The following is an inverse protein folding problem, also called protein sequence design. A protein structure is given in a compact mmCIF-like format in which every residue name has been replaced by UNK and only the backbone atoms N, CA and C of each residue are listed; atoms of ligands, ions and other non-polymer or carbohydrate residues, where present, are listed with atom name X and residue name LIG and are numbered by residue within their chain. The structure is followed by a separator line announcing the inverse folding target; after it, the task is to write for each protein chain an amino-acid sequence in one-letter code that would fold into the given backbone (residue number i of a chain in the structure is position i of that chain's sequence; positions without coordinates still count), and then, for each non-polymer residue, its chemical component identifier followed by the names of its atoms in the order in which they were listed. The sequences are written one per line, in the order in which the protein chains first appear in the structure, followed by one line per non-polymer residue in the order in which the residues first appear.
data_IF_224976607790
#
_entry.id   IF_224976607790
#
_cell.length_a   1.000
_cell.length_b   1.000
_cell.length_c   1.000
_cell.angle_alpha   90.00
_cell.angle_beta   90.00
_cell.angle_gamma   90.00
#
_symmetry.space_group_name_H-M   'P 1'
#
loop_
_entity.id
_entity.type
_entity.pdbx_description
1 polymer ?
#
# COMPACT_ATOMS: atom_id res chain seq x y z
N UNK A 1 14.21 0.18 0.37
CA UNK A 1 14.28 -0.48 2.53
C UNK A 1 14.83 -1.82 2.25
N UNK A 2 15.75 -1.64 3.51
CA UNK A 2 16.90 -2.52 3.58
C UNK A 2 15.99 -4.54 3.55
N UNK A 3 16.51 -5.29 3.36
CA UNK A 3 16.22 -6.48 3.37
C UNK A 3 15.50 -7.02 5.16
N UNK A 4 15.54 -6.38 5.82
CA UNK A 4 14.81 -6.53 7.57
C UNK A 4 13.70 -5.57 7.43
N UNK A 5 13.20 -4.76 6.54
CA UNK A 5 11.63 -3.85 6.74
C UNK A 5 10.83 -4.36 6.95
N UNK A 6 9.93 -4.18 7.87
CA UNK A 6 8.53 -4.12 7.83
C UNK A 6 7.24 -3.40 7.24
N UNK A 7 6.42 -3.68 7.11
CA UNK A 7 5.32 -2.83 6.72
C UNK A 7 4.06 -3.17 7.65
N UNK A 8 3.19 -1.48 7.26
CA UNK A 8 2.31 -1.83 7.64
C UNK A 8 0.76 -0.66 6.70
N UNK A 9 -0.15 -1.90 6.57
CA UNK A 9 -0.71 -1.47 5.13
C UNK A 9 -1.88 -0.56 5.78
N UNK A 10 -2.70 0.31 6.00
CA UNK A 10 -3.77 0.73 6.76
C UNK A 10 -4.60 0.94 6.10
N UNK A 11 -5.96 0.92 6.34
CA UNK A 11 -7.12 1.17 5.46
C UNK A 11 -7.96 2.00 6.44
N UNK A 12 -8.25 3.35 5.84
CA UNK A 12 -9.52 4.44 7.11
C UNK A 12 -10.65 4.50 5.55
N UNK A 13 -11.86 4.39 6.54
CA UNK A 13 -12.79 4.68 5.40
C UNK A 13 -13.77 5.82 6.88
N UNK A 14 -14.04 6.60 6.02
CA UNK A 14 -15.02 7.82 6.48
C UNK A 14 -15.82 7.93 5.75
N UNK A 15 -17.10 9.03 6.57
CA UNK A 15 -18.50 9.46 5.55
C UNK A 15 -17.54 10.24 4.23
N UNK A 16 -18.05 10.20 3.01
CA UNK A 16 -17.37 11.19 1.94
C UNK A 16 -17.53 12.94 2.80
N UNK A 17 -18.57 13.32 3.37
CA UNK A 17 -18.74 14.34 3.85
C UNK A 17 -17.72 14.72 5.14
N UNK A 18 -17.05 14.07 5.40
CA UNK A 18 -15.88 14.12 6.49
C UNK A 18 -14.01 13.77 5.88
N UNK A 19 -14.19 13.99 4.33
CA UNK A 19 -12.99 13.70 3.68
C UNK A 19 -11.88 14.18 4.21
N UNK A 20 -12.32 15.57 4.40
CA UNK A 20 -11.27 16.44 4.81
C UNK A 20 -10.53 16.25 6.30
N UNK A 21 -11.60 15.91 7.06
CA UNK A 21 -11.54 15.54 8.38
C UNK A 21 -10.38 14.42 8.79
N UNK A 22 -10.99 13.57 7.55
CA UNK A 22 -9.87 12.16 7.64
C UNK A 22 -9.31 12.29 7.41
N UNK A 23 -8.31 13.55 6.18
CA UNK A 23 -7.25 13.91 5.68
C UNK A 23 -6.60 14.62 6.87
N UNK A 24 -6.79 15.46 7.49
CA UNK A 24 -6.25 15.68 8.55
C UNK A 24 -5.86 15.34 9.86
N UNK A 25 -6.91 14.42 10.00
CA UNK A 25 -6.04 12.73 10.90
C UNK A 25 -5.01 12.59 10.92
N UNK A 26 -4.54 11.73 9.10
CA UNK A 26 -3.92 11.36 9.10
C UNK A 26 -2.35 11.69 8.40
N UNK A 27 -2.88 12.91 8.25
CA UNK A 27 -1.67 14.09 8.07
C UNK A 27 -1.15 14.10 9.37
N UNK A 28 -1.45 13.81 10.68
CA UNK A 28 -1.49 14.23 12.18
C UNK A 28 -0.68 13.50 12.45
N UNK A 29 -1.08 12.25 12.53
CA UNK A 29 -0.45 10.81 12.02
C UNK A 29 0.69 10.09 11.63
N UNK A 30 0.55 10.49 10.16
CA UNK A 30 2.19 10.59 9.25
C UNK A 30 3.18 11.35 10.18
N UNK A 31 3.06 12.71 10.25
CA UNK A 31 4.08 13.59 10.82
C UNK A 31 4.50 12.74 12.55
N UNK A 32 3.63 12.67 13.25
CA UNK A 32 3.72 12.05 14.21
C UNK A 32 4.67 10.80 14.50
N UNK A 33 4.60 9.88 13.19
CA UNK A 33 5.32 8.52 13.07
C UNK A 33 6.63 8.81 12.78
N UNK A 34 6.59 10.07 11.67
CA UNK A 34 8.09 10.07 11.02
C UNK A 34 8.75 10.56 12.16
N UNK A 35 8.80 11.06 13.34
CA UNK A 35 9.69 11.68 13.72
C UNK A 35 9.98 10.68 14.96
N UNK A 36 9.49 9.49 14.97
CA UNK A 36 9.74 8.17 15.30
C UNK A 36 11.18 7.65 14.75
N UNK A 37 11.46 6.75 16.05
CA UNK A 37 13.33 6.18 15.48
C UNK A 37 12.86 4.51 14.69
N UNK A 38 13.56 4.77 13.88
CA UNK A 38 13.17 3.43 13.00
C UNK A 38 12.02 3.67 11.73
N UNK A 39 11.46 4.36 11.75
CA UNK A 39 10.63 5.27 11.17
C UNK A 39 11.55 5.68 9.50
N UNK A 40 11.07 4.71 8.56
CA UNK A 40 11.70 4.88 7.15
C UNK A 40 10.63 5.92 6.05
N UNK A 41 9.71 5.55 6.15
CA UNK A 41 8.54 6.69 5.59
C UNK A 41 7.25 5.83 5.60
N UNK A 42 6.18 6.90 5.89
CA UNK A 42 4.75 6.77 6.25
C UNK A 42 4.18 7.87 4.78
N UNK A 43 3.64 6.67 3.98
CA UNK A 43 2.90 7.19 2.44
C UNK A 43 1.38 7.25 3.00
N UNK A 44 0.65 8.00 2.63
CA UNK A 44 -0.88 8.51 2.78
C UNK A 44 -1.42 8.51 0.79
N UNK A 45 -2.22 7.93 1.00
CA UNK A 45 -3.39 7.76 -0.22
C UNK A 45 -4.80 7.96 0.13
N UNK A 46 -5.31 8.45 -1.23
CA UNK A 46 -6.90 8.72 -1.49
C UNK A 46 -7.21 7.84 -2.42
N UNK A 47 -8.28 7.04 -1.98
CA UNK A 47 -8.71 6.15 -2.88
C UNK A 47 -9.40 7.01 -4.36
N UNK A 48 -8.99 6.81 -5.91
CA UNK A 48 -9.61 7.59 -6.83
C UNK A 48 -11.29 7.08 -7.19
N UNK A 49 -11.82 7.78 -7.18
CA UNK A 49 -13.37 8.14 -7.12
C UNK A 49 -14.29 7.58 -6.32
N UNK A 50 -13.43 7.79 -4.67
CA UNK A 50 -13.94 7.32 -3.45
C UNK A 50 -13.84 8.36 -2.21
N UNK A 51 -14.36 9.33 -2.03
CA UNK A 51 -14.17 10.10 -1.35
C UNK A 51 -14.20 9.86 -0.02
N UNK A 52 -13.71 10.13 0.89
CA UNK A 52 -13.36 9.52 2.48
C UNK A 52 -12.60 8.19 2.44
N UNK A 53 -12.06 7.51 1.16
CA UNK A 53 -11.52 6.00 1.66
C UNK A 53 -9.87 6.67 1.33
N UNK A 54 -9.20 6.23 2.49
CA UNK A 54 -8.07 6.67 2.45
C UNK A 54 -6.97 5.17 2.95
N UNK A 55 -6.04 4.89 2.37
CA UNK A 55 -4.76 3.64 2.88
C UNK A 55 -3.51 4.78 2.99
N UNK A 56 -3.04 4.18 3.82
CA UNK A 56 -1.63 4.66 4.88
C UNK A 56 -0.69 2.91 4.50
N UNK A 57 0.60 3.59 4.07
CA UNK A 57 1.80 2.92 4.08
C UNK A 57 2.66 3.11 5.16
N UNK A 58 3.02 2.06 5.87
CA UNK A 58 4.33 2.43 6.63
C UNK A 58 5.15 1.84 6.54
N UNK A 59 6.50 2.07 6.38
CA UNK A 59 8.08 1.26 6.23
C UNK A 59 8.92 1.71 7.07
N UNK A 60 9.10 0.21 8.06
CA UNK A 60 9.88 0.77 9.27
C UNK A 60 11.09 -0.07 9.04
N UNK A 61 12.20 0.13 9.62
CA UNK A 61 13.61 -0.41 9.54
C UNK A 61 13.97 -2.03 9.94
N UNK A 62 12.98 -1.89 10.85
CA UNK A 62 12.87 -3.59 11.27
C UNK A 62 11.12 -4.05 12.15
N UNK A 63 10.45 -5.37 11.93
CA UNK A 63 9.43 -5.50 13.05
C UNK A 63 9.90 -5.03 14.57
N UNK A 64 10.87 -5.34 15.24
CA UNK A 64 11.04 -4.47 15.91
C UNK A 64 10.62 -2.76 15.93
N UNK A 65 11.04 -2.34 15.08
CA UNK A 65 11.15 -0.80 15.27
C UNK A 65 9.36 -0.63 15.34
N UNK A 66 8.50 -1.55 14.06
CA UNK A 66 7.12 -1.27 13.52
C UNK A 66 6.53 -1.49 15.35
N UNK A 67 6.97 -2.45 15.92
CA UNK A 67 6.34 -3.03 17.31
C UNK A 67 6.88 -2.32 18.23
N UNK A 68 7.59 -1.71 18.31
CA UNK A 68 7.99 -0.36 19.33
C UNK A 68 7.02 1.11 19.03
N UNK A 69 6.52 1.07 17.98
CA UNK A 69 5.73 2.38 17.46
C UNK A 69 5.02 2.69 18.52
N UNK A 70 5.01 4.21 18.82
CA UNK A 70 4.09 5.04 19.70
C UNK A 70 2.61 4.84 19.63
N UNK A 71 2.23 4.07 20.60
CA UNK A 71 0.94 3.88 20.69
C UNK A 71 -0.12 5.40 20.76
N UNK A 72 0.30 6.16 21.11
CA UNK A 72 -0.24 7.42 21.47
C UNK A 72 -0.41 7.89 20.19
N UNK A 73 0.05 8.16 19.30
CA UNK A 73 -0.02 8.50 17.87
C UNK A 73 -1.09 7.19 16.98
N UNK A 74 -0.84 6.32 17.41
CA UNK A 74 -2.06 5.29 16.96
C UNK A 74 -3.75 5.58 17.62
N UNK A 75 -3.17 6.18 19.00
CA UNK A 75 -4.68 6.47 20.18
C UNK A 75 -5.37 7.46 19.55
N UNK A 76 -4.74 8.36 19.35
CA UNK A 76 -5.14 9.64 18.69
C UNK A 76 -5.69 10.09 17.28
N UNK A 77 -4.85 9.21 16.14
CA UNK A 77 -5.83 8.71 15.14
C UNK A 77 -7.05 8.03 15.45
N UNK A 78 -6.96 7.37 16.26
CA UNK A 78 -8.57 6.25 16.35
C UNK A 78 -9.66 7.01 16.86
N UNK A 79 -9.04 8.43 18.21
CA UNK A 79 -9.95 9.40 18.65
C UNK A 79 -10.76 10.35 17.73
N UNK A 80 -9.44 10.74 16.78
CA UNK A 80 -10.40 11.66 15.63
C UNK A 80 -11.13 10.99 14.70
N UNK A 81 -10.83 9.85 14.08
CA UNK A 81 -11.47 8.60 13.14
C UNK A 81 -12.99 8.89 14.20
N UNK A 82 -13.07 8.17 15.23
CA UNK A 82 -14.17 7.71 15.73
C UNK A 82 -15.27 8.36 15.36
N UNK A 83 -15.71 9.89 15.51
CA UNK A 83 -16.99 10.27 14.99
C UNK A 83 -17.70 10.37 13.61
N UNK A 84 -16.44 10.23 12.57
CA UNK A 84 -16.81 10.09 11.05
C UNK A 84 -16.44 8.90 10.50
N UNK A 85 -15.86 7.71 11.15
CA UNK A 85 -15.33 6.30 10.35
C UNK A 85 -16.49 5.69 9.71
N UNK A 86 -16.70 5.33 8.86
CA UNK A 86 -17.77 4.04 8.61
C UNK A 86 -17.23 2.66 9.00
N UNK A 87 -16.11 2.38 8.93
CA UNK A 87 -15.32 1.04 9.49
C UNK A 87 -14.52 0.97 10.20
N UNK A 88 -14.26 -0.13 10.92
CA UNK A 88 -12.72 -0.06 11.80
C UNK A 88 -11.59 0.22 11.13
N UNK A 89 -11.20 0.96 11.54
CA UNK A 89 -8.97 0.85 10.69
C UNK A 89 -8.91 -0.47 10.76
N UNK A 90 -8.31 -0.76 9.76
CA UNK A 90 -8.04 -2.06 9.38
C UNK A 90 -6.62 -2.05 8.77
N UNK A 91 -5.81 -2.34 10.16
CA UNK A 91 -4.22 -2.72 9.69
C UNK A 91 -3.61 -3.74 9.33
N UNK A 92 -2.92 -4.00 8.44
CA UNK A 92 -1.84 -5.43 8.41
C UNK A 92 -0.71 -5.30 7.87
N UNK A 93 -0.26 -6.41 9.15
CA UNK A 93 1.67 -6.26 8.68
C UNK A 93 1.96 -7.13 7.76
N UNK A 94 2.83 -6.76 7.24
CA UNK A 94 3.54 -7.15 5.98
C UNK A 94 5.45 -7.58 6.50
N UNK A 95 6.02 -8.73 5.71
CA UNK A 95 7.28 -8.48 5.43
C UNK A 95 7.60 -8.43 4.30
N UNK A 96 8.67 -7.92 3.75
CA UNK A 96 9.18 -8.02 1.83
C UNK A 96 9.01 -9.32 1.30
N UNK A 97 8.80 -9.51 0.28
CA UNK A 97 8.41 -11.08 -0.15
C UNK A 97 9.44 -10.22 -1.74
N UNK A 98 9.71 -9.39 -2.55
CA UNK A 98 10.27 -8.81 -3.40
C UNK A 98 10.08 -7.16 -3.58
N UNK A 99 11.35 -6.36 -3.14
CA UNK A 99 11.12 -5.20 -3.37
C UNK A 99 12.42 -4.86 -4.39
N UNK A 100 12.12 -3.37 -5.33
CA UNK A 100 12.82 -2.64 -5.96
C UNK A 100 13.06 -1.50 -5.08
N UNK A 101 14.18 -0.89 -5.86
CA UNK A 101 14.13 0.50 -5.83
C UNK A 101 13.41 1.66 -5.94
N UNK A 102 13.00 2.29 -5.61
CA UNK A 102 12.07 3.31 -6.04
C UNK A 102 12.47 4.19 -6.75
N UNK A 103 12.16 4.28 -8.19
CA UNK A 103 12.49 5.11 -9.05
C UNK A 103 12.09 6.51 -9.24
N UNK A 104 11.49 6.76 -8.68
CA UNK A 104 10.48 7.83 -8.00
C UNK A 104 11.05 8.61 -7.69
N UNK A 105 11.92 8.13 -6.31
CA UNK A 105 12.39 9.34 -5.37
C UNK A 105 11.26 9.80 -4.48
N UNK A 106 11.97 11.11 -3.85
CA UNK A 106 10.87 12.07 -3.24
C UNK A 106 9.78 12.54 -3.55
N UNK A 107 10.20 13.04 -4.96
CA UNK A 107 9.66 13.93 -5.64
C UNK A 107 8.74 12.71 -6.10
N UNK A 108 8.86 12.06 -6.81
CA UNK A 108 8.11 11.12 -7.44
C UNK A 108 6.84 10.81 -6.42
N UNK A 109 7.40 10.39 -5.23
CA UNK A 109 5.63 10.30 -4.56
C UNK A 109 4.89 10.81 -4.20
N UNK A 110 5.09 12.24 -4.62
CA UNK A 110 3.62 13.13 -4.83
C UNK A 110 2.94 13.43 -5.85
N UNK A 111 3.45 12.28 -6.95
CA UNK A 111 2.54 12.25 -8.44
C UNK A 111 2.39 10.77 -8.82
N UNK A 112 1.66 10.73 -9.68
CA UNK A 112 1.18 9.62 -10.62
C UNK A 112 -0.05 8.94 -9.79
N UNK A 113 0.37 7.53 -9.54
CA UNK A 113 -0.72 6.74 -9.75
C UNK A 113 -0.38 5.26 -8.71
N UNK A 114 -1.22 5.33 -7.72
CA UNK A 114 -0.57 3.93 -7.28
C UNK A 114 -1.66 3.01 -6.92
N UNK A 115 -1.22 1.48 -6.61
CA UNK A 115 -2.14 0.60 -6.63
C UNK A 115 -1.87 0.03 -5.67
N UNK A 116 -3.08 -0.49 -4.39
CA UNK A 116 -2.61 -1.33 -3.59
C UNK A 116 -3.67 -2.98 -3.97
N UNK A 117 -3.07 -3.89 -3.90
CA UNK A 117 -3.70 -5.01 -4.50
C UNK A 117 -3.93 -5.69 -3.65
N UNK A 118 -4.24 -6.59 -2.66
CA UNK A 118 -4.66 -7.88 -2.33
C UNK A 118 -5.15 -8.95 -2.52
N UNK A 119 -4.18 -9.91 -2.46
CA UNK A 119 -4.38 -11.40 -3.21
C UNK A 119 -4.11 -12.70 -2.35
N UNK A 120 -5.53 -13.24 -2.02
CA UNK A 120 -5.76 -13.59 -1.21
C UNK A 120 -5.87 -15.62 -1.99
N UNK A 121 -4.79 -16.42 -1.36
CA UNK A 121 -4.65 -17.63 -2.49
C UNK A 121 -5.20 -18.65 -1.58
N UNK A 122 -5.02 -19.77 -2.03
CA UNK A 122 -4.82 -21.21 -0.89
C UNK A 122 -3.74 -21.41 -1.12
N UNK A 123 -3.25 -22.02 1.04
CA UNK A 123 -2.22 -21.90 1.30
C UNK A 123 -1.12 -23.08 0.23
N UNK A 124 0.24 -22.58 0.66
CA UNK A 124 1.22 -23.72 -0.41
C UNK A 124 0.86 -23.50 -2.25
N UNK A 125 0.47 -22.49 -2.38
CA UNK A 125 0.47 -22.61 -3.70
C UNK A 125 1.55 -21.89 -4.21
N UNK A 126 2.18 -21.60 -5.67
CA UNK A 126 3.07 -21.19 -6.18
C UNK A 126 2.67 -19.46 -6.41
N UNK A 127 1.50 -19.04 -6.11
CA UNK A 127 1.03 -17.57 -6.57
C UNK A 127 2.80 -16.84 -5.85
N UNK A 128 3.32 -16.52 -4.74
CA UNK A 128 4.28 -16.05 -4.46
C UNK A 128 5.58 -15.86 -6.05
N UNK A 129 5.81 -17.26 -5.97
CA UNK A 129 6.84 -17.37 -7.39
C UNK A 129 5.82 -16.46 -8.58
N UNK A 130 4.60 -16.56 -8.49
CA UNK A 130 3.82 -16.12 -9.93
C UNK A 130 4.12 -14.08 -9.59
N UNK A 131 3.77 -14.16 -8.50
CA UNK A 131 4.04 -12.56 -7.98
C UNK A 131 5.23 -11.76 -8.53
N UNK A 132 6.09 -12.96 -7.93
CA UNK A 132 7.93 -12.06 -8.10
C UNK A 132 7.87 -12.37 -9.52
N UNK A 133 7.24 -13.32 -10.27
CA UNK A 133 7.79 -13.26 -11.95
C UNK A 133 7.08 -11.84 -12.44
N UNK A 134 5.73 -11.71 -12.15
CA UNK A 134 4.64 -10.48 -12.29
C UNK A 134 5.74 -8.82 -12.22
N UNK A 135 6.07 -8.94 -11.06
CA UNK A 135 7.02 -7.81 -10.79
C UNK A 135 8.18 -7.39 -11.46
N UNK A 136 9.24 -8.22 -11.51
CA UNK A 136 10.16 -8.65 -12.38
C UNK A 136 10.06 -8.14 -13.64
N UNK A 137 8.77 -8.61 -14.48
CA UNK A 137 8.46 -7.76 -15.70
C UNK A 137 7.94 -6.28 -15.63
N UNK A 138 7.01 -6.32 -14.51
CA UNK A 138 6.88 -4.71 -14.55
C UNK A 138 7.36 -3.27 -14.11
N UNK A 139 8.83 -3.93 -13.20
CA UNK A 139 9.92 -3.30 -13.11
C UNK A 139 10.20 -2.82 -14.27
N UNK A 140 10.52 -3.53 -15.41
CA UNK A 140 10.93 -3.51 -16.72
C UNK A 140 10.05 -2.35 -18.07
N UNK A 141 8.76 -2.37 -17.09
CA UNK A 141 7.70 -1.20 -17.83
C UNK A 141 8.14 0.05 -18.22
N UNK A 142 7.98 0.66 -19.03
CA UNK A 142 7.91 2.30 -19.24
C UNK A 142 6.99 2.65 -18.27
N UNK A 143 7.75 3.92 -17.29
CA UNK A 143 6.59 4.41 -16.55
C UNK A 143 6.34 3.70 -15.42
N UNK A 144 6.73 2.88 -15.35
CA UNK A 144 6.82 2.09 -13.63
C UNK A 144 7.78 2.85 -12.78
N UNK A 145 7.29 2.93 -11.84
CA UNK A 145 8.82 3.41 -10.75
C UNK A 145 8.59 3.05 -9.17
N UNK A 146 7.60 1.86 -9.18
CA UNK A 146 7.89 0.95 -7.58
C UNK A 146 6.99 0.01 -8.02
N UNK A 147 7.58 -1.13 -8.08
CA UNK A 147 6.42 -2.74 -7.78
C UNK A 147 7.09 -3.44 -6.75
N UNK A 148 6.90 -3.59 -5.36
CA UNK A 148 7.13 -4.07 -4.35
C UNK A 148 5.81 -5.38 -4.08
N UNK A 149 6.32 -6.62 -3.87
CA UNK A 149 5.21 -7.32 -3.13
C UNK A 149 5.54 -7.89 -1.83
N UNK A 150 4.37 -7.51 -1.35
CA UNK A 150 4.91 -7.93 0.45
C UNK A 150 3.73 -8.96 0.66
N UNK A 151 3.83 -9.81 1.75
CA UNK A 151 3.72 -11.03 2.41
C UNK A 151 3.21 -10.79 3.70
N UNK A 152 1.75 -11.31 3.95
CA UNK A 152 1.62 -11.13 5.34
C UNK A 152 1.92 -11.69 6.56
N UNK A 153 2.94 -10.63 7.46
CA UNK A 153 3.59 -11.73 8.58
C UNK A 153 3.06 -13.01 9.22
N UNK A 154 1.67 -13.10 10.00
CA UNK A 154 1.20 -14.18 10.08
C UNK A 154 0.58 -15.29 9.45
N UNK A 155 0.14 -15.00 7.90
CA UNK A 155 -0.49 -15.59 6.67
C UNK A 155 0.48 -15.53 5.31
N UNK A 156 1.23 -16.75 5.33
CA UNK A 156 1.85 -16.65 4.45
C UNK A 156 1.23 -16.72 2.81
N UNK A 157 -0.30 -16.94 2.54
CA UNK A 157 -1.15 -16.88 1.66
C UNK A 157 -1.94 -15.80 1.44
N UNK A 158 -1.45 -14.35 2.61
CA UNK A 158 -1.87 -13.30 2.48
C UNK A 158 -0.95 -12.45 2.18
N UNK A 159 -1.23 -11.98 0.41
CA UNK A 159 -0.17 -10.67 -0.50
C UNK A 159 -0.46 -9.72 -0.45
N UNK A 160 0.41 -8.92 -0.63
CA UNK A 160 0.11 -7.57 -1.22
C UNK A 160 0.76 -6.77 -2.08
N UNK A 161 0.23 -6.27 -3.04
CA UNK A 161 1.20 -5.39 -4.35
C UNK A 161 0.95 -4.27 -3.96
N UNK A 162 2.42 -3.39 -4.16
CA UNK A 162 2.47 -2.02 -3.92
C UNK A 162 2.46 -1.45 -5.06
N UNK A 163 2.06 -0.84 -6.34
CA UNK A 163 2.35 -0.10 -7.48
C UNK A 163 2.67 1.62 -7.11
N UNK A 164 3.80 1.74 -8.01
CA UNK A 164 3.65 3.14 -8.50
C UNK A 164 3.56 3.13 -9.89
N UNK A 165 2.93 4.00 -10.66
CA UNK A 165 2.76 4.65 -11.45
C UNK A 165 3.25 5.98 -12.03
N UNK A 166 4.09 6.42 -13.04
CA UNK A 166 4.34 7.88 -13.69
C UNK A 166 2.65 8.48 -13.75
N UNK A 167 1.91 7.99 -14.48
CA UNK A 167 0.29 8.65 -14.83
C UNK A 167 -0.33 7.10 -15.21
N UNK A 168 -2.06 7.11 -15.14
CA UNK A 168 -2.48 6.64 -15.81
C UNK A 168 -2.74 5.70 -16.63
N UNK A 169 -2.19 6.25 -17.65
CA UNK A 169 -1.82 5.69 -19.19
C UNK A 169 -0.38 4.97 -18.64
N UNK A 170 0.27 4.49 -18.44
CA UNK A 170 1.01 3.87 -17.99
C UNK A 170 0.68 2.77 -17.42
N UNK A 171 0.00 2.83 -16.34
CA UNK A 171 -0.84 2.25 -15.23
C UNK A 171 -2.08 1.16 -16.47
N UNK A 172 -2.51 1.64 -17.36
CA UNK A 172 -3.47 1.60 -18.07
C UNK A 172 -2.57 0.10 -19.17
N UNK A 173 -1.36 0.62 -19.52
CA UNK A 173 -0.75 -0.43 -20.57
C UNK A 173 0.05 -1.85 -19.74
N UNK A 174 0.12 -1.11 -18.20
CA UNK A 174 0.34 -2.10 -17.37
C UNK A 174 -0.94 -3.38 -17.68
N UNK A 175 -1.85 -2.62 -17.41
CA UNK A 175 -3.29 -4.01 -16.86
C UNK A 175 -3.35 -4.75 -18.60
N UNK A 176 -3.17 -3.71 -19.44
CA UNK A 176 -2.82 -4.83 -21.11
C UNK A 176 -1.49 -5.34 -21.51
N UNK A 177 -0.97 -5.39 -20.80
CA UNK A 177 0.68 -6.27 -21.22
C UNK A 177 0.27 -7.64 -20.94
N UNK A 178 1.22 -8.32 -21.89
CA UNK A 178 0.79 -9.88 -22.13
C UNK A 178 1.16 -10.40 -20.45
N UNK A 179 2.22 -10.45 -20.00
CA UNK A 179 2.54 -10.49 -18.33
C UNK A 179 1.68 -10.56 -17.33
N UNK A 180 1.09 -9.02 -17.68
CA UNK A 180 -0.01 -9.08 -16.62
C UNK A 180 -1.32 -9.88 -16.83
N UNK A 181 -1.58 -9.93 -17.98
CA UNK A 181 -2.78 -11.08 -18.37
C UNK A 181 -2.31 -12.64 -18.27
N UNK A 182 -1.25 -13.28 -18.50
CA UNK A 182 -0.98 -14.42 -18.02
C UNK A 182 -0.60 -14.45 -16.39
N UNK A 183 -0.17 -13.33 -15.78
CA UNK A 183 -0.42 -13.70 -14.43
C UNK A 183 -2.11 -13.77 -13.79
N UNK A 184 -2.88 -13.25 -14.68
CA UNK A 184 -4.12 -13.64 -13.86
C UNK A 184 -4.44 -14.30 -14.31
N UNK A 185 -4.44 -15.27 -15.57
CA UNK A 185 -5.00 -16.62 -15.85
C UNK A 185 -4.26 -17.25 -15.28
N UNK A 186 -2.98 -17.42 -14.88
CA UNK A 186 -2.09 -18.46 -13.71
C UNK A 186 -2.59 -18.14 -12.38
N UNK A 187 -3.12 -16.98 -12.10
CA UNK A 187 -3.44 -16.70 -10.50
C UNK A 187 -4.91 -16.93 -10.02
N UNK A 188 -5.76 -16.97 -10.96
CA UNK A 188 -7.58 -17.48 -11.17
C UNK A 188 -7.82 -18.78 -10.66
N UNK A 189 -7.09 -19.51 -10.61
CA UNK A 189 -7.53 -21.08 -9.60
C UNK A 189 -7.29 -20.82 -8.69
N UNK A 190 -6.44 -20.44 -8.15
CA UNK A 190 -5.56 -20.04 -6.90
C UNK A 190 -6.14 -19.34 -5.78
N UNK A 191 -6.87 -18.70 -6.30
CA UNK A 191 -7.41 -17.10 -5.36
C UNK A 191 -8.74 -17.72 -4.75
N UNK A 192 -8.75 -17.58 -3.48
CA UNK A 192 -9.87 -17.58 -2.38
C UNK A 192 -10.50 -16.61 -2.44
N UNK A 193 -10.92 -15.83 -3.10
CA UNK A 193 -11.24 -14.41 -3.46
C UNK A 193 -11.01 -13.35 -4.04
N UNK A 194 -11.89 -12.64 -4.83
CA UNK A 194 -11.80 -12.04 -6.13
C UNK A 194 -10.40 -11.16 -5.64
N UNK A 195 -9.94 -10.47 -6.48
CA UNK A 195 -8.78 -9.59 -6.69
C UNK A 195 -9.06 -8.49 -5.97
N UNK A 196 -8.88 -7.75 -5.44
CA UNK A 196 -9.27 -6.74 -4.60
C UNK A 196 -7.71 -5.59 -5.14
N UNK A 197 -8.19 -4.79 -6.22
CA UNK A 197 -6.93 -3.77 -6.50
C UNK A 197 -7.82 -2.31 -6.66
N UNK A 198 -7.29 -1.62 -6.25
CA UNK A 198 -8.00 -0.16 -5.51
C UNK A 198 -6.24 0.84 -5.93
N UNK A 199 -6.88 1.70 -6.65
CA UNK A 199 -6.11 2.42 -7.33
C UNK A 199 -6.12 4.37 -6.48
N UNK A 200 -5.00 4.27 -6.03
CA UNK A 200 -5.37 6.02 -4.96
C UNK A 200 -4.36 6.94 -6.06
N UNK A 201 -4.46 7.97 -5.68
CA UNK A 201 -3.60 9.21 -5.76
C UNK A 201 -3.08 9.46 -4.25
N UNK A 202 -1.73 10.03 -4.51
CA UNK A 202 -1.04 10.29 -3.16
C UNK A 202 -1.48 11.69 -2.41
N UNK A 203 -1.37 11.47 -0.94
CA UNK A 203 -1.87 12.62 0.12
C UNK A 203 -0.95 13.39 -0.23
N UNK A 204 -0.52 15.04 -0.98
CA UNK A 204 0.37 15.50 -1.10
C UNK A 204 -0.06 16.25 0.10
N UNK A 205 1.22 16.11 1.23
CA UNK A 205 1.39 16.88 2.33
C UNK A 205 1.34 18.64 1.81
N UNK A 206 2.14 19.20 -0.10
CA UNK A 206 1.76 20.62 0.17
C UNK A 206 0.78 21.42 -0.30
N UNK A 207 -0.64 20.60 -0.71
CA UNK A 207 -1.59 21.77 -1.04
C UNK A 207 -2.17 22.40 0.01
N UNK A 208 -1.09 23.37 0.65
CA UNK A 208 -1.80 24.33 1.33
C UNK A 208 -2.51 25.46 0.65
#
# INVERSE_FOLDING_TARGET
PPLGAAFAVGYVETRAAADAAGRAALEEYRDALRQQEGCLAVELFTQIGRPGHFAVLETWRSQAALDARNAGAKQKLMEALQPIRISDYDERPYKPLTLAADKGGAAGRTQGVFVVSHVDVAPNTEAPALLQKLAEASRMEPGNLRFDVLQHVQRANHLTVVEHWQSQAALDTHVAAAHTREYRDALQPLTGSPLDERAYNPLDPRRR
#
